data_IF_319322728926
#
_entry.id   IF_319322728926
#
_cell.length_a   1.000
_cell.length_b   1.000
_cell.length_c   1.000
_cell.angle_alpha   90.00
_cell.angle_beta   90.00
_cell.angle_gamma   90.00
#
_symmetry.space_group_name_H-M   'P 1'
#
loop_
_entity.id
_entity.type
_entity.pdbx_description
1 polymer ?
#
# COMPACT_ATOMS: atom_id res chain seq x y z
N UNK A 1 13.05 3.33 -14.79
CA UNK A 1 12.81 3.16 -13.71
C UNK A 1 12.82 1.43 -13.82
N UNK A 2 13.11 0.50 -13.74
CA UNK A 2 13.23 -0.94 -13.60
C UNK A 2 12.78 -1.59 -12.66
N UNK A 3 11.69 -2.42 -12.59
CA UNK A 3 10.49 -3.74 -11.62
C UNK A 3 11.85 -3.89 -10.51
N UNK A 4 12.82 -4.14 -10.33
CA UNK A 4 13.58 -4.36 -9.28
C UNK A 4 13.91 -3.09 -8.05
N UNK A 5 14.22 -1.60 -9.28
CA UNK A 5 14.25 -0.65 -8.60
C UNK A 5 12.63 -0.02 -8.20
N UNK A 6 11.75 0.00 -8.85
CA UNK A 6 10.61 -0.04 -7.89
C UNK A 6 9.83 -0.71 -6.71
N UNK A 7 10.27 -2.39 -6.76
CA UNK A 7 9.82 -3.25 -5.69
C UNK A 7 11.23 -2.58 -4.11
N UNK A 8 11.92 -2.08 -4.89
CA UNK A 8 12.93 -1.16 -3.73
C UNK A 8 12.37 -0.32 -2.81
N UNK A 9 12.19 0.75 -4.24
CA UNK A 9 11.53 1.91 -4.20
C UNK A 9 10.38 1.50 -3.13
N UNK A 10 9.73 0.59 -2.69
CA UNK A 10 8.19 0.63 -2.33
C UNK A 10 8.37 -0.14 -1.41
N UNK A 11 9.25 -0.79 -1.03
CA UNK A 11 9.97 -1.39 0.62
C UNK A 11 10.92 0.01 1.28
N UNK A 12 10.88 0.84 0.72
CA UNK A 12 12.22 1.86 1.21
C UNK A 12 11.44 3.25 1.64
N UNK A 13 9.86 2.97 1.36
CA UNK A 13 8.63 3.95 1.88
C UNK A 13 8.99 4.58 3.16
N UNK A 14 8.80 5.71 3.57
CA UNK A 14 10.06 6.84 4.70
C UNK A 14 8.44 6.45 5.30
N UNK A 15 8.68 5.84 6.53
CA UNK A 15 7.30 5.65 7.65
C UNK A 15 7.96 6.66 8.88
N UNK A 16 7.42 7.74 9.29
CA UNK A 16 7.40 7.93 10.56
C UNK A 16 7.48 6.99 12.23
N UNK A 17 8.85 6.91 12.29
CA UNK A 17 9.17 6.48 13.97
C UNK A 17 9.39 6.99 15.10
N UNK A 18 8.97 8.34 15.18
CA UNK A 18 8.99 8.99 16.20
C UNK A 18 8.22 8.89 17.22
N UNK A 19 6.85 8.18 17.04
CA UNK A 19 5.49 7.89 18.18
C UNK A 19 5.18 6.12 18.33
N UNK A 20 6.14 5.61 19.53
CA UNK A 20 6.34 4.70 20.25
C UNK A 20 5.23 3.55 19.22
N UNK A 21 5.11 3.23 17.95
CA UNK A 21 4.39 2.05 17.36
C UNK A 21 4.41 2.11 16.13
N UNK A 22 3.80 1.27 15.37
CA UNK A 22 4.04 1.22 13.90
C UNK A 22 2.10 1.83 13.57
N UNK A 23 2.18 2.43 12.48
CA UNK A 23 0.67 2.76 11.77
C UNK A 23 1.35 2.84 10.62
N UNK A 24 1.77 1.61 9.31
CA UNK A 24 1.91 2.10 8.16
C UNK A 24 0.96 2.77 7.56
N UNK A 25 1.06 3.78 7.26
CA UNK A 25 -0.41 4.90 7.04
C UNK A 25 -0.24 4.60 5.33
N UNK A 26 1.22 5.11 5.05
CA UNK A 26 1.93 5.14 3.41
C UNK A 26 2.03 3.91 3.11
N UNK A 27 2.36 2.70 3.84
CA UNK A 27 2.19 1.19 2.87
C UNK A 27 0.50 0.52 2.41
N UNK A 28 -0.02 1.05 3.26
CA UNK A 28 -1.84 0.75 3.27
C UNK A 28 -2.00 1.39 2.02
N UNK A 29 -1.86 2.79 1.92
CA UNK A 29 -2.01 3.89 0.75
C UNK A 29 -1.42 3.53 -0.22
N UNK A 30 -0.21 2.75 -0.69
CA UNK A 30 0.27 2.10 -1.73
C UNK A 30 -0.65 0.72 -1.83
N UNK A 31 -0.55 0.25 -1.08
CA UNK A 31 -1.16 -0.97 -1.37
C UNK A 31 -2.97 -0.85 -1.97
N UNK A 32 -3.63 -0.13 -1.25
CA UNK A 32 -4.81 0.74 -1.76
C UNK A 32 -4.28 1.27 -3.44
N UNK A 33 -3.87 1.62 -3.77
CA UNK A 33 -3.37 2.33 -4.68
C UNK A 33 -2.95 1.35 -5.60
N UNK A 34 -2.07 0.06 -5.58
CA UNK A 34 -1.85 -0.97 -6.36
C UNK A 34 -2.87 -1.93 -6.81
N UNK A 35 -4.11 -2.16 -5.69
CA UNK A 35 -5.45 -3.16 -6.32
C UNK A 35 -6.00 -1.88 -7.29
N UNK A 36 -5.41 -0.75 -7.60
CA UNK A 36 -6.29 -0.24 -8.73
C UNK A 36 -5.51 -0.20 -9.87
N UNK A 37 -4.32 -0.48 -10.42
CA UNK A 37 -3.83 -0.82 -11.40
C UNK A 37 -4.16 -1.54 -12.51
N UNK A 38 -5.14 -2.72 -11.96
CA UNK A 38 -5.63 -3.81 -12.62
C UNK A 38 -7.10 -2.92 -13.64
N UNK A 39 -7.37 -2.15 -12.63
CA UNK A 39 -8.81 -1.55 -13.30
C UNK A 39 -8.30 -0.78 -14.40
N UNK A 40 -7.29 -0.21 -15.21
CA UNK A 40 -6.88 0.38 -16.11
C UNK A 40 -6.69 1.56 -16.01
N UNK A 41 -5.87 2.46 -17.21
CA UNK A 41 -5.55 3.47 -16.53
C UNK A 41 -6.29 4.77 -15.94
N UNK A 42 -7.61 5.14 -16.16
CA UNK A 42 -8.41 5.84 -15.56
C UNK A 42 -8.61 5.67 -14.06
N UNK A 43 -7.89 4.52 -13.42
CA UNK A 43 -8.10 4.48 -12.30
C UNK A 43 -6.88 4.72 -11.23
N UNK A 44 -5.63 5.17 -12.28
CA UNK A 44 -4.14 5.82 -11.75
C UNK A 44 -4.12 6.46 -10.60
N UNK A 45 -4.98 7.74 -10.99
CA UNK A 45 -5.21 8.99 -10.30
C UNK A 45 -6.18 8.45 -9.28
N UNK A 46 -6.20 8.74 -7.91
CA UNK A 46 -7.61 8.14 -7.30
C UNK A 46 -8.36 9.82 -6.49
N UNK A 47 -8.90 10.13 -6.67
CA UNK A 47 -9.86 11.29 -5.75
C UNK A 47 -9.55 11.21 -4.62
N UNK A 48 -8.91 12.43 -3.73
CA UNK A 48 -8.70 12.25 -2.43
C UNK A 48 -10.16 11.48 -1.38
N UNK A 49 -11.36 12.13 -1.59
CA UNK A 49 -12.35 11.21 -1.31
C UNK A 49 -12.68 10.12 -1.57
N UNK A 50 -12.31 8.97 -2.27
CA UNK A 50 -12.19 7.82 -2.82
C UNK A 50 -11.62 7.22 -1.75
N UNK A 51 -10.28 8.25 -2.15
CA UNK A 51 -8.70 6.96 -1.01
C UNK A 51 -9.58 7.75 0.82
N UNK A 52 -9.90 8.57 0.99
CA UNK A 52 -9.80 8.92 2.34
C UNK A 52 -11.46 7.99 2.76
N UNK A 53 -12.46 7.41 2.31
CA UNK A 53 -13.28 6.51 2.19
C UNK A 53 -12.69 5.19 2.43
N UNK A 54 -11.87 4.97 1.13
CA UNK A 54 -11.53 3.22 1.64
C UNK A 54 -10.56 3.30 2.41
N UNK A 55 -9.50 4.18 2.64
CA UNK A 55 -8.36 3.69 3.52
C UNK A 55 -9.04 3.79 5.22
N UNK A 56 -10.35 4.81 5.42
CA UNK A 56 -10.73 4.55 6.78
C UNK A 56 -11.41 3.19 6.79
N UNK A 57 -11.73 2.73 6.06
CA UNK A 57 -12.31 1.44 6.48
C UNK A 57 -10.84 0.27 6.49
N UNK A 58 -9.79 0.47 5.97
CA UNK A 58 -8.68 -0.13 6.09
C UNK A 58 -8.08 0.12 7.31
N UNK A 59 -8.24 1.07 8.06
CA UNK A 59 -7.91 1.97 9.37
C UNK A 59 -8.89 1.23 10.54
N UNK A 60 -9.94 1.00 10.35
CA UNK A 60 -10.82 -0.13 11.53
C UNK A 60 -9.76 -1.10 12.05
N UNK A 61 -9.61 -2.04 11.00
CA UNK A 61 -8.91 -3.02 10.81
C UNK A 61 -7.58 -3.24 11.53
N UNK A 62 -6.69 -2.36 10.55
CA UNK A 62 -4.89 -2.42 10.52
C UNK A 62 -4.78 -0.98 11.08
N UNK A 63 -5.45 -0.81 11.59
CA UNK A 63 -5.08 1.26 12.33
C UNK A 63 -4.44 0.71 13.50
N UNK A 64 -3.89 1.85 14.19
CA UNK A 64 -3.81 1.85 15.48
C UNK A 64 -4.95 2.03 16.14
N UNK A 65 -5.22 0.77 17.44
CA UNK A 65 -6.25 1.18 18.79
C UNK A 65 -6.40 3.04 18.92
N UNK A 66 -7.82 3.10 18.71
CA UNK A 66 -8.05 4.73 19.25
C UNK A 66 -7.41 5.52 18.41
N UNK A 67 -6.55 5.78 17.56
CA UNK A 67 -5.92 6.61 17.06
C UNK A 67 -7.03 7.31 15.83
N UNK A 68 -7.03 8.22 15.14
CA UNK A 68 -8.00 8.75 13.88
C UNK A 68 -7.52 8.34 12.30
N UNK A 69 -7.82 8.08 11.43
CA UNK A 69 -7.22 7.74 10.23
C UNK A 69 -7.17 9.29 9.98
N UNK A 70 -5.97 9.62 8.81
CA UNK A 70 -5.42 10.92 9.01
C UNK A 70 -4.86 10.54 7.30
N UNK A 71 -5.45 10.58 6.29
CA UNK A 71 -5.56 10.18 4.86
C UNK A 71 -4.51 11.37 4.27
N UNK A 72 -5.03 12.74 4.85
CA UNK A 72 -4.44 13.85 4.34
C UNK A 72 -2.69 13.65 4.46
N UNK A 73 -1.80 12.57 5.34
CA UNK A 73 -0.84 12.23 5.60
C UNK A 73 0.20 11.10 4.65
N UNK A 74 -0.33 10.18 4.43
CA UNK A 74 0.05 9.44 3.36
C UNK A 74 -0.14 9.97 2.06
N UNK A 75 -1.35 10.31 2.04
CA UNK A 75 -1.69 11.01 0.42
C UNK A 75 -0.85 11.74 0.16
N UNK A 76 -0.52 12.69 0.74
CA UNK A 76 0.11 14.19 0.67
C UNK A 76 1.80 13.70 0.94
N UNK A 77 1.78 13.11 1.97
CA UNK A 77 3.89 12.59 2.09
C UNK A 77 3.90 11.85 1.38
N UNK A 78 3.43 11.19 0.69
CA UNK A 78 3.97 10.06 -0.49
C UNK A 78 4.43 10.32 -1.50
N UNK A 79 4.17 11.87 -2.00
CA UNK A 79 4.87 12.78 -2.67
C UNK A 79 6.72 12.94 -2.19
N UNK A 80 6.92 12.77 -1.16
CA UNK A 80 8.80 12.61 -0.33
C UNK A 80 9.17 11.52 -0.79
N UNK A 81 8.48 10.53 -1.45
CA UNK A 81 9.10 9.24 -1.78
C UNK A 81 9.66 9.50 -3.23
N UNK A 82 10.19 9.32 -3.42
CA UNK A 82 10.93 9.75 -4.84
C UNK A 82 10.47 9.14 -6.51
N UNK A 83 10.02 9.30 -6.74
CA UNK A 83 9.69 9.09 -8.41
C UNK A 83 8.26 8.14 -7.87
N UNK A 84 7.48 7.93 -7.36
CA UNK A 84 6.80 6.78 -6.71
C UNK A 84 5.42 7.67 -6.98
N UNK A 85 4.79 8.91 -6.39
CA UNK A 85 3.51 9.23 -6.01
C UNK A 85 3.43 10.80 -6.78
N UNK A 86 2.34 10.87 -7.43
CA UNK A 86 2.25 12.39 -7.59
C UNK A 86 0.92 12.59 -7.65
N UNK A 87 0.63 14.53 -7.40
CA UNK A 87 -0.41 14.81 -7.27
C UNK A 87 -0.47 16.15 -8.26
N UNK A 88 -1.24 15.75 -9.29
CA UNK A 88 -1.60 16.48 -10.60
C UNK A 88 -1.80 18.36 -10.59
N UNK A 89 -2.54 17.94 -9.58
CA UNK A 89 -3.02 19.69 -8.98
C UNK A 89 -1.98 20.31 -7.79
N UNK A 90 -1.26 19.89 -7.31
CA UNK A 90 0.08 20.55 -6.88
C UNK A 90 0.59 21.89 -6.53
N UNK A 91 0.36 22.06 -7.94
CA UNK A 91 0.40 23.73 -8.66
C UNK A 91 -0.79 24.48 -7.47
N UNK A 92 -1.82 24.10 -7.22
CA UNK A 92 -3.02 24.43 -6.68
C UNK A 92 -2.97 24.73 -5.07
N UNK A 93 -1.62 24.11 -4.44
CA UNK A 93 -1.87 23.95 -2.94
C UNK A 93 -1.54 25.00 -2.43
N UNK A 94 -2.09 25.26 -1.31
CA UNK A 94 -1.58 25.99 -0.64
C UNK A 94 -0.03 25.78 0.18
N UNK A 95 -0.05 24.41 0.21
CA UNK A 95 0.96 23.61 0.91
C UNK A 95 1.56 23.07 0.03
N UNK A 96 3.33 23.84 0.42
CA UNK A 96 4.35 22.82 -0.49
C UNK A 96 4.94 21.52 -0.04
N UNK A 97 5.78 21.34 -0.78
CA UNK A 97 6.27 19.71 -0.81
C UNK A 97 6.89 19.65 0.67
N UNK A 98 6.24 18.61 1.05
CA UNK A 98 6.62 18.15 2.88
C UNK A 98 6.11 18.87 3.97
N UNK A 99 4.73 19.41 3.30
CA UNK A 99 3.93 19.90 4.32
C UNK A 99 2.80 19.61 4.46
N UNK A 100 1.71 19.15 5.54
CA UNK A 100 0.67 18.35 5.43
C UNK A 100 -0.30 19.04 4.50
N UNK A 101 -1.22 17.90 3.36
CA UNK A 101 -2.44 18.76 2.69
C UNK A 101 -3.40 18.94 3.80
N UNK A 102 -4.21 20.03 3.52
CA UNK A 102 -5.44 20.41 4.17
C UNK A 102 -6.02 19.68 3.56
N UNK A 103 -6.99 18.80 4.87
CA UNK A 103 -8.40 18.19 4.38
C UNK A 103 -9.30 19.31 3.66
N UNK A 104 -9.65 20.11 4.06
CA UNK A 104 -10.93 20.94 3.32
C UNK A 104 -10.71 21.48 1.83
N UNK A 105 -8.96 22.14 1.77
CA UNK A 105 -8.69 22.38 0.03
C UNK A 105 -8.59 21.02 -0.74
N UNK A 106 -7.98 19.69 -0.04
CA UNK A 106 -7.93 18.28 -0.76
C UNK A 106 -9.22 18.25 -1.06
N UNK A 107 -10.86 18.40 -0.78
CA UNK A 107 -11.64 18.06 -0.95
C UNK A 107 -12.00 19.09 -1.67
N UNK A 108 -11.84 20.47 -1.03
CA UNK A 108 -12.48 21.41 -2.02
C UNK A 108 -12.02 21.81 -3.31
N UNK A 109 -10.93 21.30 -3.63
CA UNK A 109 -10.37 21.67 -5.30
C UNK A 109 -10.52 20.02 -5.67
N UNK A 110 -10.90 18.62 -5.35
CA UNK A 110 -11.24 17.54 -6.13
C UNK A 110 -9.95 16.60 -6.35
N UNK A 111 -8.94 17.17 -5.54
CA UNK A 111 -7.14 17.05 -5.70
C UNK A 111 -7.42 15.45 -6.19
N UNK A 112 -6.61 14.90 -6.47
CA UNK A 112 -6.34 13.39 -7.08
C UNK A 112 -4.78 12.95 -6.90
N UNK A 113 -4.38 11.79 -6.59
CA UNK A 113 -3.07 10.96 -6.43
C UNK A 113 -3.16 9.92 -6.74
N UNK A 114 -1.55 9.30 -6.89
CA UNK A 114 -1.65 7.89 -7.33
C UNK A 114 0.16 7.59 -8.27
N UNK A 115 0.05 6.80 -7.79
CA UNK A 115 1.30 6.42 -8.99
C UNK A 115 1.54 7.39 -10.14
N UNK A 116 2.84 7.86 -10.17
CA UNK A 116 3.56 8.56 -11.02
C UNK A 116 3.25 7.92 -12.82
N UNK A 117 2.74 8.20 -13.81
CA UNK A 117 2.47 7.80 -14.84
C UNK A 117 3.69 6.53 -15.51
N UNK A 118 4.78 6.51 -15.25
CA UNK A 118 6.17 5.56 -15.57
C UNK A 118 5.84 4.71 -14.74
N UNK A 119 5.35 4.75 -13.03
CA UNK A 119 5.52 3.70 -11.65
C UNK A 119 3.83 3.12 -12.60
N UNK A 120 2.94 3.69 -12.29
CA UNK A 120 1.74 2.91 -13.15
C UNK A 120 1.70 1.84 -14.57
N UNK A 121 2.84 2.20 -15.74
CA UNK A 121 2.99 2.10 -16.97
C UNK A 121 3.40 0.68 -16.60
N UNK A 122 4.44 0.50 -15.57
CA UNK A 122 5.49 -0.44 -15.25
C UNK A 122 4.55 -1.25 -15.07
N UNK A 123 3.72 -1.08 -13.82
CA UNK A 123 3.15 -2.21 -13.21
C UNK A 123 1.83 -2.65 -14.11
N UNK A 124 1.26 -1.63 -14.93
CA UNK A 124 -0.04 -2.39 -15.59
C UNK A 124 0.29 -3.48 -16.82
N UNK A 125 1.97 -3.16 -17.02
CA UNK A 125 2.34 -3.75 -18.35
C UNK A 125 2.70 -5.67 -17.70
N UNK A 126 2.79 -5.97 -16.29
CA UNK A 126 3.08 -7.23 -15.36
C UNK A 126 2.13 -7.21 -14.01
N UNK A 127 1.40 -7.74 -14.21
CA UNK A 127 -0.26 -8.54 -13.34
C UNK A 127 1.04 -9.27 -11.97
N UNK A 128 2.44 -9.96 -12.32
CA UNK A 128 3.04 -10.84 -11.62
C UNK A 128 3.41 -9.63 -10.78
N UNK A 129 4.32 -8.12 -11.31
CA UNK A 129 5.05 -7.44 -11.02
C UNK A 129 3.87 -6.79 -9.98
N UNK A 130 2.47 -6.68 -10.08
CA UNK A 130 2.09 -5.87 -8.79
C UNK A 130 1.92 -6.73 -7.85
N UNK A 131 1.74 -8.22 -7.86
CA UNK A 131 1.37 -9.32 -6.90
C UNK A 131 3.15 -9.09 -5.76
N UNK A 132 3.75 -9.07 -6.56
CA UNK A 132 5.62 -9.06 -6.29
C UNK A 132 5.52 -7.60 -5.09
N UNK A 133 5.49 -6.46 -5.78
CA UNK A 133 4.99 -5.27 -5.23
C UNK A 133 4.17 -5.15 -3.68
N UNK A 134 3.16 -5.93 -4.07
CA UNK A 134 2.34 -6.01 -2.66
C UNK A 134 2.91 -6.65 -1.63
N UNK A 135 3.49 -8.27 -1.98
CA UNK A 135 4.33 -9.00 -0.95
C UNK A 135 5.06 -8.22 -0.69
N UNK A 136 5.88 -7.59 -0.74
CA UNK A 136 7.25 -6.32 -0.76
C UNK A 136 6.56 -5.64 0.33
N UNK A 137 6.16 -4.79 0.06
CA UNK A 137 5.49 -3.95 0.96
C UNK A 137 4.94 -4.43 2.52
N UNK A 138 4.53 -5.40 2.26
CA UNK A 138 3.68 -6.54 3.20
C UNK A 138 5.09 -6.95 4.15
N UNK A 139 5.68 -7.63 3.64
CA UNK A 139 6.65 -8.67 3.99
C UNK A 139 7.96 -7.08 5.09
N UNK A 140 7.87 -5.85 4.72
CA UNK A 140 8.91 -5.27 5.02
C UNK A 140 7.88 -4.58 5.93
N UNK A 141 6.84 -3.73 5.97
CA UNK A 141 5.52 -2.79 7.06
C UNK A 141 5.11 -3.58 7.81
N UNK A 142 4.32 -5.04 7.32
CA UNK A 142 3.37 -5.59 8.54
C UNK A 142 4.18 -6.76 9.01
N UNK A 143 3.65 -7.50 10.28
CA UNK A 143 3.31 -8.63 10.54
C UNK A 143 3.08 -9.65 9.60
N UNK A 144 3.40 -11.11 9.72
CA UNK A 144 2.88 -11.78 8.49
C UNK A 144 1.61 -12.54 8.85
N UNK A 145 1.20 -12.64 9.79
CA UNK A 145 -0.17 -12.88 10.36
C UNK A 145 -1.32 -11.95 9.83
N UNK A 146 -1.10 -10.91 9.41
CA UNK A 146 -2.11 -10.36 8.75
C UNK A 146 -2.04 -9.44 7.38
N UNK A 147 -0.81 -10.70 6.85
CA UNK A 147 -0.54 -10.24 5.33
C UNK A 147 -1.91 -10.49 4.42
N UNK A 148 -2.49 -11.59 4.72
CA UNK A 148 -3.91 -12.13 3.95
C UNK A 148 -5.12 -11.15 4.49
N UNK A 149 -5.24 -11.11 5.38
CA UNK A 149 -6.43 -10.04 6.04
C UNK A 149 -6.56 -8.43 4.95
N UNK A 150 -5.18 -8.04 4.98
CA UNK A 150 -4.97 -6.59 3.83
C UNK A 150 -5.23 -6.89 2.79
N UNK A 151 -4.49 -8.06 2.04
CA UNK A 151 -4.56 -8.38 0.66
C UNK A 151 -5.90 -8.75 0.34
N UNK A 152 -6.93 -9.40 1.11
CA UNK A 152 -8.21 -9.61 0.93
C UNK A 152 -8.82 -7.94 0.82
N UNK A 153 -8.93 -7.02 2.09
CA UNK A 153 -9.00 -5.80 2.07
C UNK A 153 -9.15 -4.92 1.08
N UNK A 154 -8.08 -4.69 0.66
CA UNK A 154 -7.60 -4.22 -0.85
C UNK A 154 -7.87 -4.93 -1.91
N UNK A 155 -8.76 -6.16 -1.76
CA UNK A 155 -9.04 -6.72 -2.68
C UNK A 155 -7.53 -7.23 -4.07
N UNK A 156 -6.51 -7.65 -3.74
CA UNK A 156 -5.31 -8.14 -4.56
C UNK A 156 -5.64 -9.32 -4.00
N UNK A 157 -4.94 -9.65 -5.10
CA UNK A 157 -4.89 -11.34 -5.39
C UNK A 157 -3.37 -11.34 -5.10
N UNK A 158 -2.98 -12.34 -3.78
CA UNK A 158 -1.63 -12.85 -3.97
C UNK A 158 -1.18 -13.93 -5.01
N UNK A 159 -0.86 -12.85 -6.13
CA UNK A 159 -0.10 -13.88 -7.24
C UNK A 159 0.62 -15.27 -6.78
N UNK A 160 0.71 -16.15 -7.81
CA UNK A 160 0.99 -17.47 -7.45
C UNK A 160 2.45 -17.01 -6.88
N UNK A 161 2.86 -18.11 -5.42
CA UNK A 161 4.07 -17.50 -4.80
C UNK A 161 5.11 -18.64 -5.32
N UNK A 162 6.20 -18.07 -6.65
CA UNK A 162 7.26 -18.77 -6.76
C UNK A 162 7.56 -18.93 -5.39
N UNK A 163 7.14 -20.15 -4.51
CA UNK A 163 7.83 -21.22 -3.68
C UNK A 163 7.77 -22.07 -3.98
N UNK A 164 8.48 -22.95 -5.09
CA UNK A 164 9.00 -23.69 -5.81
C UNK A 164 10.55 -24.54 -5.33
N UNK A 165 9.96 -24.96 -3.57
CA UNK A 165 10.51 -26.03 -3.03
C UNK A 165 9.64 -26.67 -2.28
N UNK A 166 9.48 -27.82 -2.74
CA UNK A 166 8.57 -28.89 -1.62
C UNK A 166 9.42 -29.51 -0.41
N UNK A 167 9.10 -29.30 0.61
CA UNK A 167 9.40 -30.16 1.34
C UNK A 167 8.13 -30.48 2.17
N UNK A 168 7.32 -31.97 2.13
CA UNK A 168 6.37 -32.90 2.83
C UNK A 168 6.90 -32.55 4.03
N UNK A 169 6.30 -32.14 5.66
CA UNK A 169 6.07 -32.00 6.88
C UNK A 169 5.73 -33.50 7.02
N UNK A 170 7.00 -34.47 7.58
CA UNK A 170 6.33 -35.17 8.09
C UNK A 170 5.09 -35.70 9.29
N UNK A 171 4.37 -36.57 8.48
CA UNK A 171 3.06 -36.47 9.59
C UNK A 171 3.72 -37.82 10.61
N UNK A 172 4.36 -37.03 12.00
CA UNK A 172 4.22 -38.39 13.17
C UNK A 172 3.13 -38.79 13.23
N UNK A 173 2.84 -39.83 13.01
CA UNK A 173 1.71 -40.77 13.29
C UNK A 173 1.46 -40.75 15.31
N UNK A 174 -0.13 -40.99 14.96
CA UNK A 174 -0.74 -41.77 16.37
C UNK A 174 -0.04 -42.75 16.11
N UNK A 175 0.41 -43.08 17.32
CA UNK A 175 0.50 -44.49 18.22
C UNK A 175 -0.27 -44.59 19.37
N UNK A 176 -1.27 -45.12 19.12
CA UNK A 176 -1.83 -45.72 20.99
C UNK A 176 -1.41 -46.90 21.13
N UNK A 177 -1.09 -47.15 21.96
CA UNK A 177 -1.12 -48.14 22.85
C UNK A 177 -0.33 -48.25 24.66
N UNK A 178 -1.20 -48.04 25.63
CA UNK A 178 -1.53 -48.97 26.63
C UNK A 178 -0.49 -49.45 27.09
N UNK A 179 -0.21 -49.24 28.26
CA UNK A 179 0.32 -50.22 29.25
C UNK A 179 -0.36 -49.79 30.58
#
# INVERSE_FOLDING_TARGET
>A
MTPDQLLDRLAAVRIDRSHGGRAPHKPLMLLLALARVGLGPESRLIPYETADARFKELWEDFGRPGARPRVEYPFGRLRNDDGLWEIPEESQLSTGRGEDLRVGEAKGLGITGGFRQDVHDLLSSDADLVSRAARRILTEHFPPSIHQDILEAVRLAAGPSSHGLDEPMPRRGRKVREY
#
